data_IF_758092478434
#
_entry.id   IF_758092478434
#
_cell.length_a   1.000
_cell.length_b   1.000
_cell.length_c   1.000
_cell.angle_alpha   90.00
_cell.angle_beta   90.00
_cell.angle_gamma   90.00
#
_symmetry.space_group_name_H-M   'P 1'
#
loop_
_entity.id
_entity.type
_entity.pdbx_description
1 polymer ?
#
# COMPACT_ATOMS: atom_id res chain seq x y z
N UNK A 1 16.01 -23.91 9.76
CA UNK A 1 16.80 -22.86 9.21
C UNK A 1 15.84 -22.12 8.69
N UNK A 2 16.24 -20.65 8.64
CA UNK A 2 14.95 -19.32 7.71
C UNK A 2 16.28 -19.46 6.10
N UNK A 3 15.93 -19.68 5.19
CA UNK A 3 16.13 -19.43 4.20
C UNK A 3 16.45 -18.43 3.96
N UNK A 4 18.04 -17.96 2.99
CA UNK A 4 18.70 -17.12 2.57
C UNK A 4 17.57 -15.85 1.77
N UNK A 5 16.47 -16.21 1.22
CA UNK A 5 15.46 -15.34 0.56
C UNK A 5 14.47 -14.47 1.68
N UNK A 6 14.08 -15.43 2.85
CA UNK A 6 13.22 -14.75 3.94
C UNK A 6 13.50 -13.46 4.08
N UNK A 7 15.30 -13.61 4.20
CA UNK A 7 15.37 -11.59 4.42
C UNK A 7 15.88 -11.18 2.84
N UNK A 8 14.64 -10.92 2.21
CA UNK A 8 14.37 -9.98 1.23
C UNK A 8 15.94 -8.98 0.81
N UNK A 9 16.32 -8.96 0.04
CA UNK A 9 17.21 -7.89 -0.15
C UNK A 9 16.65 -6.28 -0.09
N UNK A 10 16.69 -5.21 0.50
CA UNK A 10 16.36 -4.07 0.59
C UNK A 10 15.95 -3.86 -0.80
N UNK A 11 15.14 -2.97 -1.70
CA UNK A 11 15.04 -2.52 -2.93
C UNK A 11 14.87 -0.91 -2.49
N UNK A 12 16.07 0.01 -2.25
CA UNK A 12 15.71 1.63 -1.89
C UNK A 12 15.16 2.48 -3.05
N UNK A 13 15.41 1.99 -4.48
CA UNK A 13 14.75 2.25 -5.33
C UNK A 13 13.54 1.95 -5.71
N UNK A 14 12.71 1.73 -4.73
CA UNK A 14 11.11 0.93 -4.99
C UNK A 14 10.18 2.06 -4.17
N UNK A 15 9.78 2.79 -4.61
CA UNK A 15 8.34 3.52 -3.72
C UNK A 15 6.75 3.06 -3.90
N UNK A 16 5.84 2.87 -3.07
CA UNK A 16 4.25 2.67 -2.94
C UNK A 16 4.03 3.65 -4.05
N UNK A 17 3.05 2.77 -5.05
CA UNK A 17 2.29 4.03 -6.16
C UNK A 17 0.92 3.93 -5.34
N UNK A 18 1.08 5.30 -4.63
CA UNK A 18 -0.13 5.51 -3.78
C UNK A 18 -1.30 5.80 -4.93
N UNK A 19 -1.96 5.34 -4.14
CA UNK A 19 -3.41 5.48 -5.19
C UNK A 19 -4.79 6.53 -4.87
N UNK A 20 -4.35 6.16 -3.29
CA UNK A 20 -5.24 7.32 -2.52
C UNK A 20 -4.93 7.09 -1.37
N UNK A 21 -5.97 7.68 0.00
CA UNK A 21 -5.71 7.30 1.00
C UNK A 21 -7.73 7.65 1.72
N UNK A 22 -7.79 7.31 2.96
CA UNK A 22 -8.60 7.38 3.95
C UNK A 22 -8.33 8.45 5.30
N UNK A 23 -8.67 9.17 5.22
CA UNK A 23 -8.72 10.03 6.14
C UNK A 23 -8.69 9.93 7.98
N UNK A 24 -9.96 9.71 8.05
CA UNK A 24 -10.52 9.17 8.65
C UNK A 24 -10.73 7.02 9.03
N UNK A 25 -11.33 6.81 9.87
CA UNK A 25 -12.19 5.41 10.11
C UNK A 25 -13.43 5.42 9.39
N UNK A 26 -14.09 6.37 9.88
CA UNK A 26 -15.77 6.54 8.88
C UNK A 26 -15.31 7.27 7.40
N UNK A 27 -14.01 7.64 6.71
CA UNK A 27 -13.97 7.44 5.30
C UNK A 27 -13.75 6.06 4.89
N UNK A 28 -12.91 5.89 5.50
CA UNK A 28 -12.56 3.89 5.24
C UNK A 28 -13.87 2.94 5.44
N UNK A 29 -14.94 3.49 6.35
CA UNK A 29 -16.33 2.52 6.44
C UNK A 29 -17.17 3.06 5.15
N UNK A 30 -17.08 4.41 4.86
CA UNK A 30 -18.40 4.72 3.69
C UNK A 30 -17.64 4.88 2.38
N UNK A 31 -15.99 4.10 1.75
CA UNK A 31 -15.80 4.50 0.77
C UNK A 31 -14.31 3.06 0.14
N UNK A 32 -14.61 2.51 1.14
CA UNK A 32 -13.67 1.41 1.17
C UNK A 32 -13.67 -0.05 0.15
N UNK A 33 -14.77 -0.07 0.15
CA UNK A 33 -15.64 -1.19 -0.94
C UNK A 33 -14.96 -0.80 -2.72
N UNK A 34 -15.40 0.39 -2.49
CA UNK A 34 -15.40 1.31 -4.19
C UNK A 34 -14.15 1.76 -4.17
N UNK A 35 -12.85 1.75 -3.28
CA UNK A 35 -11.39 2.00 -3.66
C UNK A 35 -10.38 0.89 -3.32
N UNK A 36 -10.98 -0.40 -2.51
CA UNK A 36 -10.14 -1.55 -2.68
C UNK A 36 -10.57 -2.44 -3.51
N UNK A 37 -11.21 -2.15 -4.55
CA UNK A 37 -11.83 -3.50 -5.20
C UNK A 37 -11.46 -3.01 -6.90
N UNK A 38 -11.52 -4.36 -7.80
CA UNK A 38 -11.55 -3.85 -9.23
C UNK A 38 -10.26 -3.61 -9.50
N UNK A 39 -9.10 -4.39 -8.73
CA UNK A 39 -7.76 -4.40 -9.39
C UNK A 39 -7.57 -5.64 -10.44
N UNK A 40 -7.10 -5.57 -11.63
CA UNK A 40 -6.66 -6.93 -12.28
C UNK A 40 -5.37 -6.50 -12.26
N UNK A 41 -4.74 -7.53 -12.43
CA UNK A 41 -3.17 -7.97 -12.54
C UNK A 41 -2.91 -8.05 -13.98
N UNK A 42 -1.75 -8.19 -14.27
CA UNK A 42 -1.04 -8.49 -16.04
C UNK A 42 -2.05 -9.83 -16.13
N UNK A 43 -2.20 -11.11 -15.79
CA UNK A 43 -3.23 -12.31 -16.55
C UNK A 43 -4.71 -12.06 -16.17
N UNK A 44 -4.90 -10.93 -15.28
CA UNK A 44 -6.41 -10.91 -15.09
C UNK A 44 -6.80 -11.31 -13.96
N UNK A 45 -5.63 -11.56 -13.01
CA UNK A 45 -6.10 -12.11 -11.55
C UNK A 45 -6.91 -11.10 -10.69
N UNK A 46 -7.36 -11.19 -9.88
CA UNK A 46 -7.50 -9.51 -8.84
C UNK A 46 -6.95 -9.46 -8.20
N UNK A 47 -6.35 -8.37 -7.73
CA UNK A 47 -5.54 -7.75 -6.80
C UNK A 47 -5.78 -6.95 -5.52
N UNK A 48 -4.98 -7.55 -4.51
CA UNK A 48 -5.69 -6.97 -3.28
C UNK A 48 -5.28 -5.71 -2.95
N UNK A 49 -5.37 -4.85 -2.83
CA UNK A 49 -4.52 -3.46 -2.07
C UNK A 49 -4.38 -3.40 -0.85
N UNK A 50 -3.34 -2.73 -0.70
CA UNK A 50 -2.05 -2.76 0.56
C UNK A 50 -2.23 -1.38 1.18
N UNK A 51 -3.13 -1.73 2.25
CA UNK A 51 -3.05 -0.41 2.93
C UNK A 51 -2.35 -0.18 4.36
N UNK A 52 -1.68 1.15 4.39
CA UNK A 52 -0.85 1.12 5.14
C UNK A 52 -1.00 2.69 6.36
N UNK A 53 -0.80 2.75 7.27
CA UNK A 53 -1.11 3.67 8.32
C UNK A 53 -0.20 4.85 8.23
N UNK A 54 -0.49 5.72 8.96
CA UNK A 54 0.83 7.10 9.28
C UNK A 54 1.82 6.64 10.20
N UNK A 55 2.13 5.38 10.64
CA UNK A 55 2.91 4.85 11.59
C UNK A 55 3.69 3.98 10.80
N UNK A 56 3.33 3.55 9.19
CA UNK A 56 3.99 2.61 8.80
C UNK A 56 3.80 1.30 8.90
N UNK A 57 2.28 0.86 9.47
CA UNK A 57 1.50 -0.31 10.03
C UNK A 57 0.63 -0.85 8.67
N UNK A 58 0.40 -2.23 8.25
CA UNK A 58 -0.17 -2.63 7.19
C UNK A 58 -1.65 -3.14 8.22
N UNK A 59 -2.36 -2.45 6.96
CA UNK A 59 -4.04 -2.40 7.98
C UNK A 59 -4.84 -3.51 7.15
N UNK A 60 -4.91 -4.80 7.61
CA UNK A 60 -5.64 -5.45 6.70
C UNK A 60 -7.24 -5.86 6.83
N UNK A 61 -7.39 -5.38 8.15
CA UNK A 61 -9.03 -5.69 8.50
C UNK A 61 -9.74 -4.50 9.34
N UNK A 62 -10.81 -4.74 9.38
CA UNK A 62 -11.27 -3.86 10.43
C UNK A 62 -10.24 -3.13 11.92
N UNK A 63 -10.43 -4.23 12.44
CA UNK A 63 -9.66 -4.47 13.92
C UNK A 63 -8.31 -3.64 13.16
N UNK A 64 -7.58 -3.60 12.54
CA UNK A 64 -6.42 -2.97 12.19
C UNK A 64 -6.81 -1.22 12.15
N UNK A 65 -7.69 -1.02 11.01
CA UNK A 65 -8.56 0.24 10.79
C UNK A 65 -9.09 0.90 12.43
N UNK A 66 -9.77 0.02 12.73
CA UNK A 66 -9.90 0.22 14.37
C UNK A 66 -8.85 1.03 15.51
N UNK A 67 -7.67 -0.18 15.22
CA UNK A 67 -6.25 0.49 15.70
C UNK A 67 -6.03 1.86 15.47
N UNK A 68 -5.80 1.98 14.30
CA UNK A 68 -5.46 3.39 13.79
C UNK A 68 -6.32 4.51 13.78
N UNK A 69 -7.19 4.47 14.30
CA UNK A 69 -7.95 5.49 14.63
C UNK A 69 -8.10 5.17 16.65
N UNK A 70 -7.66 4.70 16.92
CA UNK A 70 -8.00 4.82 18.56
C UNK A 70 -6.19 4.93 18.70
N UNK A 71 -5.77 5.04 17.70
CA UNK A 71 -3.99 5.46 18.19
C UNK A 71 -3.62 6.36 17.15
N UNK A 72 -4.26 7.86 16.72
CA UNK A 72 -4.25 8.40 15.82
C UNK A 72 -3.13 8.42 14.26
N UNK A 73 -3.66 7.58 14.09
CA UNK A 73 -2.47 7.12 12.97
C UNK A 73 -3.26 7.41 11.89
N UNK A 74 -4.29 7.24 11.36
CA UNK A 74 -4.77 8.16 10.14
C UNK A 74 -4.09 9.11 9.42
N UNK A 75 -3.52 9.35 8.33
CA UNK A 75 -4.39 9.16 7.15
C UNK A 75 -3.84 7.50 6.69
N UNK A 76 -4.74 6.13 6.28
CA UNK A 76 -4.07 5.23 6.09
C UNK A 76 -4.20 5.47 4.51
N UNK A 77 -3.07 5.03 3.67
CA UNK A 77 -2.55 4.80 2.62
C UNK A 77 -2.89 3.86 2.04
N UNK A 78 -3.44 3.62 0.48
CA UNK A 78 -3.35 2.56 0.11
C UNK A 78 -2.41 2.15 -1.58
N UNK A 79 -1.95 1.26 -2.01
CA UNK A 79 -1.52 0.63 -3.04
C UNK A 79 -1.55 -1.17 -3.52
N UNK A 80 -1.65 -0.39 -5.08
CA UNK A 80 -1.14 -2.16 -5.05
C UNK A 80 0.12 -2.73 -6.44
N UNK A 81 1.12 -1.57 -6.18
CA UNK A 81 2.03 -1.99 -6.80
C UNK A 81 2.71 -1.12 -6.78
N UNK A 82 4.44 -0.87 -6.76
CA UNK A 82 5.54 -0.40 -6.37
C UNK A 82 6.08 0.57 -7.59
N UNK A 83 6.58 1.28 -7.72
CA UNK A 83 6.90 2.19 -9.00
C UNK A 83 8.59 2.91 -8.61
N UNK A 84 9.60 2.70 -9.48
CA UNK A 84 10.79 3.31 -8.97
C UNK A 84 10.72 4.66 -8.69
N UNK A 85 11.64 4.86 -7.51
CA UNK A 85 11.34 6.34 -7.02
C UNK A 85 12.39 7.27 -7.82
N UNK A 86 12.02 8.09 -8.73
CA UNK A 86 12.47 9.15 -9.64
C UNK A 86 12.36 8.25 -11.09
N UNK A 87 12.89 9.21 -11.63
CA UNK A 87 12.84 8.88 -13.30
C UNK A 87 13.85 7.68 -13.44
N UNK A 88 13.54 6.53 -13.98
CA UNK A 88 14.21 5.39 -14.10
C UNK A 88 16.04 5.76 -15.01
N UNK A 89 16.71 5.09 -14.80
CA UNK A 89 18.17 5.41 -14.95
C UNK A 89 18.59 5.34 -16.18
N UNK A 90 17.35 4.60 -16.71
CA UNK A 90 17.68 4.83 -18.59
C UNK A 90 16.82 6.20 -19.41
N UNK A 91 15.73 7.15 -18.26
CA UNK A 91 15.35 8.05 -19.11
C UNK A 91 16.48 8.99 -18.69
N UNK A 92 17.21 9.46 -17.85
CA UNK A 92 17.83 10.62 -17.66
C UNK A 92 19.03 11.12 -18.91
N UNK A 93 19.09 10.04 -20.19
CA UNK A 93 19.85 10.26 -21.40
C UNK A 93 19.41 11.27 -22.57
N UNK A 94 19.40 12.76 -22.00
CA UNK A 94 19.19 13.20 -23.42
C UNK A 94 19.90 14.49 -23.16
#
# INVERSE_FOLDING_TARGET
MSRPWHKGTPCPHLEPDILGQFDTFEDWLNHATRALTGFEGSVGEELNAICVDNLGRRCHNGKDFMRARDEDAFPVRYFIQLKPLGAPPWESAT
#
